data_IF_298647333748
#
_entry.id   IF_298647333748
#
_cell.length_a   1.000
_cell.length_b   1.000
_cell.length_c   1.000
_cell.angle_alpha   90.00
_cell.angle_beta   90.00
_cell.angle_gamma   90.00
#
_symmetry.space_group_name_H-M   'P 1'
#
loop_
_entity.id
_entity.type
_entity.pdbx_description
1 polymer ?
#
# COMPACT_ATOMS: atom_id res chain seq x y z
N UNK A 1 59.11 -7.19 -33.48
CA UNK A 1 58.68 -5.97 -32.69
C UNK A 1 56.81 -6.45 -32.59
N UNK A 2 56.59 -6.28 -31.18
CA UNK A 2 55.29 -5.34 -30.85
C UNK A 2 54.07 -6.49 -30.82
N UNK A 3 53.58 -6.92 -30.04
CA UNK A 3 52.08 -7.47 -29.34
C UNK A 3 51.53 -6.15 -28.99
N UNK A 4 50.35 -5.88 -29.29
CA UNK A 4 49.17 -5.32 -28.58
C UNK A 4 47.62 -5.76 -28.81
N UNK A 5 47.12 -6.47 -28.46
CA UNK A 5 46.05 -6.59 -28.25
C UNK A 5 45.05 -5.83 -27.88
N UNK A 6 44.20 -5.07 -27.82
CA UNK A 6 43.27 -4.35 -27.09
C UNK A 6 41.70 -4.49 -27.38
N UNK A 7 42.13 -5.37 -25.81
CA UNK A 7 40.60 -6.11 -25.64
C UNK A 7 40.20 -4.86 -24.14
N UNK A 8 39.97 -4.01 -24.31
CA UNK A 8 39.15 -3.03 -22.99
C UNK A 8 38.36 -1.92 -23.77
N UNK A 9 37.41 -1.55 -22.43
CA UNK A 9 36.89 -2.60 -21.75
C UNK A 9 35.14 -1.31 -22.11
N UNK A 10 33.95 -1.86 -22.49
CA UNK A 10 32.99 -0.75 -22.30
C UNK A 10 31.64 -2.16 -21.74
N UNK A 11 31.75 -1.98 -20.54
CA UNK A 11 30.62 -3.13 -19.68
C UNK A 11 30.07 -2.27 -18.45
N UNK A 12 29.78 -1.10 -18.21
CA UNK A 12 29.17 -1.00 -17.03
C UNK A 12 27.80 -0.29 -16.62
N UNK A 13 27.08 -0.07 -17.56
CA UNK A 13 25.91 1.39 -17.58
C UNK A 13 24.53 1.02 -17.57
N UNK A 14 24.18 -0.20 -17.08
CA UNK A 14 23.16 -1.03 -17.83
C UNK A 14 22.34 -1.20 -16.18
N UNK A 15 22.90 -1.36 -14.93
CA UNK A 15 22.47 -1.78 -13.37
C UNK A 15 21.53 -1.03 -12.80
N UNK A 16 21.65 0.56 -12.47
CA UNK A 16 20.80 1.87 -12.33
C UNK A 16 19.21 1.30 -13.01
N UNK A 17 18.93 1.34 -14.41
CA UNK A 17 17.72 1.79 -14.41
C UNK A 17 16.55 0.46 -14.25
N UNK A 18 17.65 -0.74 -14.45
CA UNK A 18 16.71 -1.80 -13.87
C UNK A 18 16.17 -2.20 -12.51
N UNK A 19 17.19 -1.89 -11.13
CA UNK A 19 16.73 -1.93 -9.96
C UNK A 19 15.56 -0.69 -9.27
N UNK A 20 15.14 0.54 -9.87
CA UNK A 20 14.42 1.33 -9.77
C UNK A 20 13.01 0.68 -10.61
N UNK A 21 13.36 0.24 -11.90
CA UNK A 21 11.93 -0.56 -12.33
C UNK A 21 11.57 -1.65 -11.43
N UNK A 22 12.32 -1.85 -11.04
CA UNK A 22 11.91 -3.26 -10.22
C UNK A 22 11.38 -2.99 -8.67
N UNK A 23 11.90 -1.60 -7.89
CA UNK A 23 11.08 -1.46 -6.72
C UNK A 23 9.69 -0.58 -7.41
N UNK A 24 9.70 0.28 -7.91
CA UNK A 24 8.26 1.15 -8.67
C UNK A 24 7.27 -0.30 -8.69
N UNK A 25 7.64 -1.18 -9.38
CA UNK A 25 6.26 -2.72 -10.09
C UNK A 25 5.97 -2.83 -8.45
N UNK A 26 6.96 -2.90 -7.79
CA UNK A 26 6.99 -3.24 -6.52
C UNK A 26 5.94 -3.07 -5.31
N UNK A 27 5.82 -1.67 -5.67
CA UNK A 27 5.46 -0.75 -5.07
C UNK A 27 3.88 -0.67 -5.68
N UNK A 28 3.84 -0.68 -6.78
CA UNK A 28 2.56 -0.74 -7.37
C UNK A 28 1.65 -1.47 -7.05
N UNK A 29 2.50 -3.03 -6.73
CA UNK A 29 1.49 -4.46 -6.61
C UNK A 29 1.18 -4.29 -5.03
N UNK A 30 2.12 -3.66 -4.08
CA UNK A 30 1.37 -3.23 -3.30
C UNK A 30 0.26 -2.20 -2.66
N UNK A 31 0.73 -1.14 -3.57
CA UNK A 31 -0.38 -0.30 -3.40
C UNK A 31 -2.23 -1.10 -4.27
N UNK A 32 -1.82 -1.91 -5.18
CA UNK A 32 -2.92 -2.43 -5.38
C UNK A 32 -3.89 -3.89 -4.10
N UNK A 33 -2.40 -4.32 -3.90
CA UNK A 33 -3.27 -5.40 -2.83
C UNK A 33 -3.44 -4.64 -1.62
N UNK A 34 -3.26 -3.05 -1.02
CA UNK A 34 -3.48 -2.09 -0.01
C UNK A 34 -4.90 -1.89 -0.44
N UNK A 35 -5.54 -1.52 -1.28
CA UNK A 35 -6.75 -1.18 -2.19
C UNK A 35 -7.51 -2.32 -1.81
N UNK A 36 -7.22 -3.59 -2.30
CA UNK A 36 -8.31 -4.92 -1.62
C UNK A 36 -8.23 -5.24 -0.43
N UNK A 37 -7.61 -5.05 0.05
CA UNK A 37 -7.69 -4.97 1.79
C UNK A 37 -8.44 -3.79 2.68
N UNK A 38 -8.67 -2.72 1.79
CA UNK A 38 -9.46 -1.74 2.26
C UNK A 38 -10.72 -1.55 1.93
N UNK A 39 -10.89 -2.41 1.05
CA UNK A 39 -12.08 -2.68 -0.07
C UNK A 39 -13.15 -4.04 1.21
N UNK A 40 -12.08 -5.19 1.76
CA UNK A 40 -12.36 -5.78 2.68
C UNK A 40 -12.90 -5.56 4.04
N UNK A 41 -11.80 -5.26 4.47
CA UNK A 41 -12.35 -3.47 5.98
C UNK A 41 -14.05 -2.97 5.52
N UNK A 42 -13.67 -1.96 4.50
CA UNK A 42 -15.11 -1.86 4.64
C UNK A 42 -16.23 -2.56 4.69
N UNK A 43 -16.25 -3.24 3.59
CA UNK A 43 -17.41 -4.38 3.37
C UNK A 43 -17.28 -5.35 4.97
N UNK A 44 -16.67 -5.27 5.92
CA UNK A 44 -16.54 -6.05 7.09
C UNK A 44 -17.09 -4.89 8.11
N UNK A 45 -17.06 -3.54 8.02
CA UNK A 45 -17.16 -2.51 8.67
C UNK A 45 -18.92 -2.25 8.65
N UNK A 46 -19.18 -2.64 7.08
CA UNK A 46 -20.47 -2.62 7.03
C UNK A 46 -21.63 -3.67 7.93
N UNK A 47 -21.09 -4.39 7.52
CA UNK A 47 -21.28 -5.63 8.24
C UNK A 47 -21.75 -5.59 10.01
N UNK A 48 -20.37 -4.97 10.48
CA UNK A 48 -20.72 -5.01 12.34
C UNK A 48 -21.56 -3.54 12.11
N UNK A 49 -21.55 -2.44 11.57
CA UNK A 49 -21.98 -1.65 11.81
C UNK A 49 -24.00 -1.67 12.49
N UNK A 50 -24.21 -3.18 12.25
CA UNK A 50 -25.43 -3.32 12.40
C UNK A 50 -25.21 -3.75 13.82
N UNK A 51 -24.91 -3.89 14.67
CA UNK A 51 -24.37 -3.93 16.20
C UNK A 51 -24.13 -2.66 16.73
N UNK A 52 -25.10 -1.77 17.11
CA UNK A 52 -24.61 -0.98 18.28
C UNK A 52 -23.64 -0.54 19.51
N UNK A 53 -23.61 -1.80 19.97
CA UNK A 53 -22.55 -2.10 21.21
C UNK A 53 -21.24 -2.00 20.55
N UNK A 54 -21.12 -1.96 19.13
CA UNK A 54 -19.47 -2.17 18.30
C UNK A 54 -19.18 -0.39 17.65
N UNK A 55 -20.24 0.33 17.91
CA UNK A 55 -20.05 1.73 17.16
C UNK A 55 -19.30 2.49 17.29
N UNK A 56 -18.56 2.35 18.43
CA UNK A 56 -17.28 3.01 19.18
C UNK A 56 -15.96 2.51 18.66
N UNK A 57 -15.98 1.33 18.87
CA UNK A 57 -14.71 -0.06 18.35
C UNK A 57 -14.89 0.51 16.50
N UNK A 58 -15.83 0.39 16.24
CA UNK A 58 -15.62 0.80 14.92
C UNK A 58 -15.30 2.29 14.25
N UNK A 59 -15.91 2.99 15.28
CA UNK A 59 -15.41 4.66 14.70
C UNK A 59 -14.05 4.74 15.10
N UNK A 60 -13.60 3.94 16.19
CA UNK A 60 -12.30 4.38 15.61
C UNK A 60 -11.41 3.71 14.82
N UNK A 61 -11.78 2.23 14.19
CA UNK A 61 -11.28 1.83 12.88
C UNK A 61 -11.20 2.91 11.94
N UNK A 62 -12.25 3.47 11.81
CA UNK A 62 -12.59 4.47 11.02
C UNK A 62 -11.84 5.90 10.71
N UNK A 63 -12.15 6.19 11.99
CA UNK A 63 -10.66 7.28 12.00
C UNK A 63 -8.90 6.81 11.83
N UNK A 64 -8.59 5.33 11.65
CA UNK A 64 -7.55 4.60 11.63
C UNK A 64 -7.19 4.83 9.91
N UNK A 65 -8.33 4.22 9.11
CA UNK A 65 -8.69 4.22 7.90
C UNK A 65 -8.25 5.89 7.37
N UNK A 66 -8.91 6.25 7.57
CA UNK A 66 -8.89 8.12 7.36
C UNK A 66 -7.29 8.43 7.43
N UNK A 67 -7.07 8.37 8.80
CA UNK A 67 -5.15 8.10 8.46
C UNK A 67 -4.69 8.07 7.70
N UNK A 68 -4.78 6.60 7.17
CA UNK A 68 -4.00 5.98 6.35
C UNK A 68 -4.25 6.34 5.05
N UNK A 69 -5.57 6.83 4.49
CA UNK A 69 -5.77 7.33 3.32
C UNK A 69 -5.40 8.72 3.04
N UNK A 70 -5.00 9.35 4.31
CA UNK A 70 -4.13 10.84 4.42
C UNK A 70 -2.61 10.55 3.99
N UNK A 71 -2.11 9.21 4.97
CA UNK A 71 -0.60 9.41 4.30
C UNK A 71 -0.23 8.35 2.97
N UNK A 72 -1.38 8.22 2.66
CA UNK A 72 -1.16 7.50 1.19
C UNK A 72 -0.47 8.36 -0.43
N UNK A 73 0.60 7.77 -0.35
CA UNK A 73 1.46 8.30 -1.36
C UNK A 73 0.99 7.64 -3.00
N UNK A 74 1.07 8.38 -3.79
CA UNK A 74 0.74 7.96 -5.13
C UNK A 74 2.28 7.42 -5.88
N UNK A 75 2.05 6.34 -5.97
CA UNK A 75 3.40 5.36 -6.96
C UNK A 75 3.37 6.35 -8.73
N UNK A 76 4.68 6.87 -8.98
CA UNK A 76 4.62 6.77 -10.39
C UNK A 76 4.58 5.93 -10.94
N UNK A 77 3.85 6.19 -12.52
CA UNK A 77 3.53 4.91 -13.21
C UNK A 77 1.93 4.18 -12.72
N UNK A 78 1.57 4.17 -11.78
CA UNK A 78 0.11 3.34 -11.01
C UNK A 78 -0.87 4.22 -11.83
N UNK A 79 -1.63 3.81 -13.00
CA UNK A 79 -3.10 3.98 -13.12
C UNK A 79 -3.74 3.12 -12.76
N UNK A 80 -4.90 4.25 -11.82
CA UNK A 80 -5.52 3.14 -10.97
C UNK A 80 -6.98 2.74 -12.05
N UNK A 81 -7.23 1.61 -12.38
CA UNK A 81 -7.75 1.39 -13.32
C UNK A 81 -9.44 1.00 -12.28
N UNK A 82 -9.21 0.81 -11.32
CA UNK A 82 -10.69 0.84 -10.96
C UNK A 82 -10.75 1.02 -9.27
N UNK A 83 -10.22 1.81 -8.63
CA UNK A 83 -10.55 2.75 -7.33
C UNK A 83 -11.21 3.51 -7.56
N UNK A 84 -11.99 3.60 -7.54
CA UNK A 84 -13.12 5.29 -6.84
C UNK A 84 -12.98 5.37 -6.00
N UNK A 85 -12.40 5.45 -4.98
CA UNK A 85 -12.41 6.01 -3.81
C UNK A 85 -12.70 7.33 -4.04
N UNK A 86 -14.09 8.04 -3.90
CA UNK A 86 -14.73 9.29 -4.14
C UNK A 86 -14.13 10.41 -2.91
N UNK A 87 -12.85 10.32 -2.62
CA UNK A 87 -12.70 11.62 -1.83
C UNK A 87 -11.39 12.07 -1.70
N UNK A 88 -11.45 13.36 -2.34
CA UNK A 88 -11.02 14.44 -3.42
C UNK A 88 -9.54 15.08 -1.88
N UNK A 89 -8.72 13.71 -1.46
CA UNK A 89 -7.67 13.98 -0.70
C UNK A 89 -6.45 14.50 -1.88
N UNK A 90 -5.53 15.21 -1.57
CA UNK A 90 -4.63 16.05 -2.23
C UNK A 90 -3.63 14.74 -1.63
N UNK A 91 -3.58 13.88 -2.40
CA UNK A 91 -2.32 12.57 -2.08
C UNK A 91 -0.84 13.51 -2.27
N UNK A 92 -0.16 13.44 -1.13
CA UNK A 92 0.89 14.86 -1.40
C UNK A 92 2.02 14.09 -2.66
N UNK A 93 2.37 14.56 -3.63
CA UNK A 93 3.42 14.42 -4.60
C UNK A 93 4.93 14.08 -3.58
N UNK A 94 5.58 13.47 -2.75
CA UNK A 94 6.55 13.18 -2.36
C UNK A 94 7.46 12.56 -2.98
N UNK A 95 8.75 13.49 -3.43
CA UNK A 95 9.70 12.78 -4.45
C UNK A 95 10.56 11.97 -3.56
N UNK A 96 10.25 11.10 -3.64
CA UNK A 96 11.22 9.71 -2.88
C UNK A 96 11.45 8.98 -4.02
N UNK A 97 12.98 8.01 -3.42
CA UNK A 97 13.40 7.75 -4.34
C UNK A 97 12.92 5.75 -4.55
N UNK A 98 12.80 4.92 -5.72
CA UNK A 98 11.97 4.04 -5.95
C UNK A 98 12.24 3.07 -4.54
N UNK A 99 13.31 2.88 -3.86
CA UNK A 99 13.34 2.03 -2.82
C UNK A 99 12.44 2.51 -1.39
N UNK A 100 12.47 3.78 -1.28
CA UNK A 100 11.89 4.65 -0.25
C UNK A 100 10.47 4.54 -0.67
N UNK A 101 9.86 4.58 -1.62
CA UNK A 101 8.99 4.52 -2.36
C UNK A 101 8.21 3.16 -1.91
N UNK A 102 9.00 1.85 -2.45
CA UNK A 102 8.42 1.10 -1.90
C UNK A 102 8.52 0.35 -1.04
N UNK A 103 9.24 1.00 0.37
CA UNK A 103 9.42 1.08 1.67
C UNK A 103 8.01 1.62 2.45
N UNK A 104 7.67 2.83 2.09
CA UNK A 104 6.21 3.52 2.28
C UNK A 104 5.50 2.76 2.13
N UNK A 105 5.54 1.89 0.87
CA UNK A 105 4.25 0.80 0.27
C UNK A 105 3.70 -0.17 1.27
N UNK A 106 5.12 -0.44 1.53
CA UNK A 106 4.94 -1.98 2.82
C UNK A 106 4.55 -1.41 4.47
N UNK A 107 4.88 -0.17 4.64
CA UNK A 107 4.67 -0.24 6.33
C UNK A 107 3.01 0.46 5.55
N UNK A 108 2.40 1.43 5.09
CA UNK A 108 1.20 1.55 4.64
C UNK A 108 0.49 0.42 4.69
N UNK A 109 1.20 -1.01 3.90
CA UNK A 109 0.36 -2.15 3.93
C UNK A 109 0.39 -2.94 5.06
N UNK A 110 1.01 -2.79 5.73
CA UNK A 110 1.16 -3.80 7.19
C UNK A 110 -0.36 -2.84 8.13
N UNK A 111 0.27 -1.28 8.19
CA UNK A 111 -0.66 -0.62 8.87
C UNK A 111 -1.76 -1.04 8.59
N UNK A 112 -2.66 -1.63 7.29
CA UNK A 112 -3.90 -2.19 7.13
C UNK A 112 -4.44 -3.53 7.17
N UNK A 113 -3.52 -4.05 7.63
CA UNK A 113 -2.97 -5.73 8.10
C UNK A 113 -3.17 -5.75 9.15
N UNK A 114 -2.87 -4.42 10.19
CA UNK A 114 -3.03 -4.66 11.49
C UNK A 114 -4.66 -4.23 11.97
N UNK A 115 -5.02 -3.06 11.18
CA UNK A 115 -6.53 -2.73 11.02
C UNK A 115 -7.42 -4.03 10.66
N UNK A 116 -6.85 -4.45 9.60
CA UNK A 116 -7.76 -5.87 9.55
C UNK A 116 -7.86 -6.52 10.32
N UNK A 117 -6.76 -6.86 11.39
CA UNK A 117 -6.87 -8.15 12.32
C UNK A 117 -7.28 -7.80 13.53
N UNK A 118 -7.40 -6.57 13.91
CA UNK A 118 -8.15 -5.77 14.71
C UNK A 118 -9.53 -5.55 14.50
N UNK A 119 -9.99 -5.56 13.49
CA UNK A 119 -11.47 -5.79 12.70
C UNK A 119 -12.10 -6.95 12.78
N UNK A 120 -11.10 -8.76 12.38
CA UNK A 120 -11.31 -9.09 12.68
C UNK A 120 -12.00 -10.13 14.32
N UNK A 121 -10.97 -9.41 15.47
CA UNK A 121 -11.31 -10.02 16.63
C UNK A 121 -12.24 -9.32 16.75
N UNK A 122 -12.95 -8.09 16.48
CA UNK A 122 -14.51 -7.63 16.43
C UNK A 122 -15.31 -8.43 16.16
N UNK A 123 -15.27 -9.06 14.71
CA UNK A 123 -16.28 -9.45 14.31
C UNK A 123 -16.15 -11.19 15.12
N UNK A 124 -15.03 -11.87 15.49
CA UNK A 124 -15.32 -13.14 16.34
C UNK A 124 -15.66 -13.32 17.94
N UNK A 125 -15.20 -11.72 18.02
CA UNK A 125 -16.41 -11.73 19.38
C UNK A 125 -17.57 -11.18 19.21
N UNK A 126 -18.09 -10.31 18.16
CA UNK A 126 -19.47 -10.49 17.94
C UNK A 126 -20.41 -12.00 17.70
N UNK A 127 -19.48 -13.47 16.89
CA UNK A 127 -19.88 -14.01 16.19
C UNK A 127 -20.49 -15.00 17.35
N UNK A 128 -19.59 -14.82 18.57
CA UNK A 128 -19.70 -15.78 20.03
C UNK A 128 -20.47 -15.51 20.68
N UNK A 129 -21.12 -14.15 20.48
CA UNK A 129 -22.06 -13.53 21.76
C UNK A 129 -23.43 -13.45 20.89
N UNK A 130 -23.79 -14.20 19.79
CA UNK A 130 -25.12 -14.30 19.29
C UNK A 130 -25.83 -15.97 19.81
#
# INVERSE_FOLDING_TARGET
MKTVLFISGVMLALSCSQKEDTSLKKAIAIQEESFSVLDNIQATIQSLRKNPALIDSIAKIEREIAKWENEMVDVPGYESTHHQHKHSHSHKVVELTPDQMLSVQQELRQQLTDIQARLKKLQTGYDKSI
#
